data_IF_508740251663
#
_entry.id   IF_508740251663
#
_cell.length_a   1.000
_cell.length_b   1.000
_cell.length_c   1.000
_cell.angle_alpha   90.00
_cell.angle_beta   90.00
_cell.angle_gamma   90.00
#
_symmetry.space_group_name_H-M   'P 1'
#
loop_
_entity.id
_entity.type
_entity.pdbx_description
1 polymer ?
#
# COMPACT_ATOMS: atom_id res chain seq x y z
N UNK A 1 9.99 13.49 -11.63
CA UNK A 1 8.71 14.31 -12.32
C UNK A 1 7.68 13.34 -11.82
N UNK A 2 6.51 14.11 -11.55
CA UNK A 2 4.96 13.36 -10.96
C UNK A 2 4.50 13.74 -12.26
N UNK A 3 3.51 12.82 -12.03
CA UNK A 3 2.22 12.80 -13.35
C UNK A 3 1.30 12.41 -12.21
N UNK A 4 0.08 13.14 -12.90
CA UNK A 4 -1.33 12.99 -12.09
C UNK A 4 -1.83 12.43 -13.52
N UNK A 5 -3.14 11.02 -13.30
CA UNK A 5 -3.90 10.98 -14.78
C UNK A 5 -5.20 12.18 -14.13
N UNK A 6 -5.40 12.41 -15.70
CA UNK A 6 -6.70 13.38 -15.57
C UNK A 6 -7.81 12.59 -15.01
N UNK A 7 -8.23 11.77 -15.17
CA UNK A 7 -9.30 11.59 -13.91
C UNK A 7 -9.13 9.99 -14.22
N UNK A 8 -10.49 9.44 -13.54
CA UNK A 8 -10.08 7.86 -12.69
C UNK A 8 -10.14 7.17 -13.91
N UNK A 9 -11.18 7.15 -15.15
CA UNK A 9 -11.01 6.56 -16.34
C UNK A 9 -9.80 6.46 -16.96
N UNK A 10 -8.67 7.58 -16.91
CA UNK A 10 -7.53 7.44 -17.46
C UNK A 10 -6.88 6.54 -17.26
N UNK A 11 -6.61 6.49 -15.78
CA UNK A 11 -5.85 6.05 -14.65
C UNK A 11 -4.77 5.05 -15.52
N UNK A 12 -5.24 3.45 -16.05
CA UNK A 12 -4.86 2.52 -16.66
C UNK A 12 -4.08 2.83 -17.75
N UNK A 13 -4.37 3.58 -18.72
CA UNK A 13 -4.33 3.92 -19.69
C UNK A 13 -2.79 4.77 -19.82
N UNK A 14 -2.91 5.58 -18.70
CA UNK A 14 -1.67 6.52 -18.04
C UNK A 14 -0.69 5.88 -17.85
N UNK A 15 -0.77 5.08 -16.42
CA UNK A 15 -0.27 3.92 -16.11
C UNK A 15 0.68 3.29 -16.90
N UNK A 16 -0.18 2.79 -18.02
CA UNK A 16 0.30 1.46 -19.30
C UNK A 16 1.63 2.84 -20.14
N UNK A 17 1.15 4.36 -20.71
CA UNK A 17 1.85 5.01 -21.84
C UNK A 17 3.09 5.23 -20.41
N UNK A 18 2.73 5.85 -19.29
CA UNK A 18 4.12 6.41 -18.73
C UNK A 18 5.04 5.33 -17.81
N UNK A 19 4.69 4.18 -17.77
CA UNK A 19 5.28 2.77 -16.86
C UNK A 19 5.75 3.74 -15.64
N UNK A 20 5.24 3.99 -14.72
CA UNK A 20 5.71 4.63 -13.64
C UNK A 20 7.04 3.81 -12.96
N UNK A 21 8.05 4.51 -12.12
CA UNK A 21 8.72 3.85 -11.56
C UNK A 21 8.63 4.42 -9.78
N UNK A 22 7.29 4.82 -9.45
CA UNK A 22 6.96 4.59 -8.35
C UNK A 22 5.13 4.97 -8.41
N UNK A 23 4.65 4.34 -7.58
CA UNK A 23 3.11 4.74 -8.02
C UNK A 23 2.42 4.86 -6.30
N UNK A 24 1.47 5.63 -6.23
CA UNK A 24 1.04 5.86 -4.82
C UNK A 24 -0.55 6.07 -5.29
N UNK A 25 -1.71 5.03 -4.65
CA UNK A 25 -2.85 5.19 -4.94
C UNK A 25 -3.68 5.05 -3.79
N UNK A 26 -4.73 5.55 -3.59
CA UNK A 26 -5.36 4.88 -2.49
C UNK A 26 -6.18 3.76 -2.61
N UNK A 27 -6.57 2.69 -1.51
CA UNK A 27 -6.87 1.61 -1.52
C UNK A 27 -8.18 1.38 -2.76
N UNK A 28 -8.93 2.43 -2.95
CA UNK A 28 -9.98 2.64 -4.15
C UNK A 28 -9.61 2.34 -5.31
N UNK A 29 -8.35 3.03 -5.45
CA UNK A 29 -7.55 3.20 -6.81
C UNK A 29 -7.03 1.66 -7.08
N UNK A 30 -6.39 1.10 -6.22
CA UNK A 30 -5.88 -0.44 -6.12
C UNK A 30 -7.09 -1.64 -6.19
N UNK A 31 -7.99 -1.18 -5.62
CA UNK A 31 -9.42 -2.19 -6.02
C UNK A 31 -10.05 -2.21 -7.26
N UNK A 32 -10.29 -0.80 -7.95
CA UNK A 32 -10.56 -0.53 -9.25
C UNK A 32 -9.52 -1.77 -10.12
N UNK A 33 -8.24 -1.17 -9.64
CA UNK A 33 -7.27 -1.70 -10.63
C UNK A 33 -7.46 -3.45 -10.67
N UNK A 34 -7.28 -4.14 -9.42
CA UNK A 34 -7.77 -5.74 -9.05
C UNK A 34 -9.36 -5.63 -10.23
N UNK A 35 -10.10 -5.10 -9.95
CA UNK A 35 -11.43 -5.55 -10.61
C UNK A 35 -11.59 -5.28 -11.89
N UNK A 36 -11.15 -4.56 -12.61
CA UNK A 36 -10.60 -4.66 -14.26
C UNK A 36 -9.65 -5.86 -14.44
N UNK A 37 -8.78 -6.18 -13.79
CA UNK A 37 -8.05 -7.23 -14.10
C UNK A 37 -8.67 -8.46 -13.96
N UNK A 38 -9.45 -8.37 -13.10
CA UNK A 38 -10.12 -9.76 -12.96
C UNK A 38 -11.58 -9.65 -13.79
N UNK A 39 -11.92 -9.12 -14.43
CA UNK A 39 -12.81 -8.61 -15.91
C UNK A 39 -12.17 -9.39 -17.05
N UNK A 40 -10.95 -8.47 -17.19
CA UNK A 40 -9.83 -9.12 -17.94
C UNK A 40 -9.44 -10.52 -18.34
N UNK A 41 -9.52 -11.23 -17.15
CA UNK A 41 -9.01 -12.78 -16.84
C UNK A 41 -9.88 -13.32 -17.06
N UNK A 42 -11.35 -12.90 -16.83
CA UNK A 42 -12.74 -13.87 -17.16
C UNK A 42 -12.75 -13.47 -18.67
N UNK A 43 -12.83 -12.87 -19.79
CA UNK A 43 -12.91 -12.46 -20.68
C UNK A 43 -11.87 -13.33 -21.61
N UNK A 44 -11.23 -14.22 -20.68
CA UNK A 44 -9.77 -14.59 -21.27
C UNK A 44 -10.03 -16.42 -21.77
N UNK A 45 -9.68 -16.79 -23.23
CA UNK A 45 -9.89 -18.24 -23.59
C UNK A 45 -9.43 -19.06 -22.42
N UNK A 46 -10.28 -19.80 -22.73
CA UNK A 46 -9.95 -21.06 -21.45
C UNK A 46 -8.45 -21.70 -21.30
N UNK A 47 -7.87 -21.29 -21.86
CA UNK A 47 -6.69 -21.96 -21.86
C UNK A 47 -5.63 -20.99 -21.23
N UNK A 48 -5.69 -19.73 -21.67
CA UNK A 48 -5.07 -18.37 -20.64
C UNK A 48 -5.74 -18.50 -19.20
N UNK A 49 -7.06 -18.28 -18.94
CA UNK A 49 -7.71 -18.23 -17.89
C UNK A 49 -7.04 -19.17 -16.83
N UNK A 50 -6.85 -20.71 -16.74
CA UNK A 50 -6.10 -21.80 -16.64
C UNK A 50 -4.71 -21.69 -16.30
N UNK A 51 -4.23 -21.33 -17.25
CA UNK A 51 -2.60 -20.30 -16.76
C UNK A 51 -3.01 -19.65 -15.44
N UNK A 52 -3.66 -18.26 -15.94
CA UNK A 52 -3.72 -17.76 -15.12
C UNK A 52 -3.83 -17.85 -13.39
N UNK A 53 -5.17 -18.76 -13.25
CA UNK A 53 -5.83 -19.54 -12.23
C UNK A 53 -4.62 -19.95 -11.15
N UNK A 54 -3.92 -20.70 -12.33
CA UNK A 54 -2.81 -22.06 -11.54
C UNK A 54 -1.53 -21.49 -11.06
N UNK A 55 -1.03 -20.09 -11.95
CA UNK A 55 -0.23 -19.58 -11.39
C UNK A 55 -0.46 -17.79 -9.95
N UNK A 56 -2.05 -17.76 -10.14
CA UNK A 56 -1.90 -16.94 -8.89
C UNK A 56 -2.28 -17.79 -7.87
N UNK A 57 -2.58 -18.91 -7.82
CA UNK A 57 -2.94 -19.85 -6.52
C UNK A 57 -1.24 -19.64 -6.19
N UNK A 58 -0.11 -20.46 -7.13
CA UNK A 58 1.04 -20.99 -6.72
C UNK A 58 1.72 -19.08 -5.95
N UNK A 59 1.37 -18.08 -6.52
CA UNK A 59 1.70 -16.89 -6.30
C UNK A 59 1.38 -16.59 -5.03
N UNK A 60 0.11 -16.04 -4.52
CA UNK A 60 -0.88 -16.28 -3.51
C UNK A 60 -0.22 -17.53 -2.25
N UNK A 61 -0.09 -18.59 -2.79
CA UNK A 61 0.70 -19.62 -1.36
C UNK A 61 1.96 -19.33 -1.11
N UNK A 62 2.74 -18.45 -2.44
CA UNK A 62 4.15 -18.13 -1.77
C UNK A 62 4.06 -16.79 -1.27
N UNK A 63 3.60 -16.15 -1.46
CA UNK A 63 3.35 -14.80 -0.22
C UNK A 63 2.81 -14.89 1.27
N UNK A 64 2.24 -16.20 0.95
CA UNK A 64 1.15 -16.56 2.26
C UNK A 64 2.75 -17.04 3.45
N UNK A 65 2.90 -18.14 2.77
CA UNK A 65 4.32 -18.66 3.02
C UNK A 65 5.36 -17.67 3.23
N UNK A 66 5.80 -17.08 2.63
CA UNK A 66 6.61 -15.76 2.82
C UNK A 66 6.18 -14.80 4.20
N UNK A 67 5.41 -14.36 4.65
CA UNK A 67 4.68 -14.13 5.43
C UNK A 67 4.93 -14.83 7.13
N UNK A 68 4.85 -16.40 6.80
CA UNK A 68 4.85 -17.06 7.65
C UNK A 68 6.37 -17.44 8.16
N UNK A 69 7.28 -16.41 7.13
CA UNK A 69 8.86 -16.95 7.36
C UNK A 69 9.40 -18.28 7.17
N UNK A 70 8.29 -19.05 5.81
CA UNK A 70 8.95 -19.91 5.62
C UNK A 70 9.21 -20.12 3.85
N UNK A 71 10.45 -21.07 3.73
CA UNK A 71 10.92 -20.58 2.13
C UNK A 71 10.32 -21.01 1.27
N UNK A 72 9.50 -20.84 0.56
CA UNK A 72 8.52 -21.18 -0.65
C UNK A 72 9.68 -21.85 -1.83
N UNK A 73 10.18 -23.05 -1.55
CA UNK A 73 10.94 -23.84 -2.47
C UNK A 73 10.68 -24.17 -3.83
N UNK A 74 9.85 -23.45 -4.73
CA UNK A 74 9.28 -23.36 -5.85
C UNK A 74 10.16 -22.15 -6.93
N UNK A 75 11.15 -22.07 -6.84
CA UNK A 75 11.97 -21.24 -7.96
C UNK A 75 11.67 -21.44 -9.39
N UNK A 76 11.54 -22.81 -10.11
CA UNK A 76 11.02 -22.56 -11.22
C UNK A 76 9.86 -22.32 -11.25
N UNK A 77 8.86 -22.80 -10.77
CA UNK A 77 7.40 -22.43 -10.91
C UNK A 77 7.14 -20.79 -10.74
N UNK A 78 8.11 -20.22 -10.12
CA UNK A 78 8.05 -18.61 -10.28
C UNK A 78 8.61 -17.95 -11.01
N UNK A 79 9.89 -18.57 -11.31
CA UNK A 79 10.56 -17.98 -12.78
C UNK A 79 9.72 -17.90 -14.37
N UNK A 80 8.95 -19.59 -14.66
CA UNK A 80 7.71 -19.47 -15.40
C UNK A 80 6.60 -18.80 -14.97
N UNK A 81 6.04 -18.60 -13.91
CA UNK A 81 5.03 -17.35 -13.74
C UNK A 81 5.48 -16.05 -13.99
N UNK A 82 6.39 -16.04 -13.43
CA UNK A 82 7.46 -14.25 -13.83
C UNK A 82 7.16 -13.93 -15.70
N UNK A 83 7.62 -15.40 -16.47
CA UNK A 83 7.47 -15.18 -17.64
C UNK A 83 6.49 -14.88 -18.52
N UNK A 84 5.17 -15.96 -17.83
CA UNK A 84 3.72 -16.46 -18.69
C UNK A 84 2.80 -15.49 -18.00
N UNK A 85 2.92 -14.90 -16.48
CA UNK A 85 1.68 -13.98 -15.92
C UNK A 85 1.71 -13.42 -15.21
N UNK A 86 3.02 -13.01 -14.52
CA UNK A 86 3.34 -11.70 -13.80
C UNK A 86 3.69 -10.76 -14.18
N UNK A 87 4.56 -10.56 -15.56
CA UNK A 87 5.24 -9.86 -15.88
C UNK A 87 4.29 -9.39 -16.51
N UNK A 88 3.70 -9.90 -17.72
CA UNK A 88 2.46 -9.33 -18.67
C UNK A 88 1.74 -8.93 -17.68
N UNK A 89 0.81 -9.45 -16.63
CA UNK A 89 -0.06 -8.74 -15.53
C UNK A 89 0.86 -6.94 -15.28
N UNK A 90 1.74 -7.15 -14.44
CA UNK A 90 2.35 -5.87 -13.90
C UNK A 90 2.81 -4.80 -15.54
N UNK A 91 2.73 -5.70 -16.77
CA UNK A 91 2.99 -4.63 -17.78
C UNK A 91 1.07 -4.28 -18.28
N UNK A 92 0.23 -5.31 -18.33
CA UNK A 92 -0.88 -4.59 -18.54
C UNK A 92 -1.75 -3.40 -17.48
N UNK A 93 -0.88 -3.45 -16.52
CA UNK A 93 -1.59 -2.70 -15.64
C UNK A 93 -0.67 -0.87 -15.50
N UNK A 94 0.40 -1.14 -15.85
CA UNK A 94 1.81 -0.47 -16.17
C UNK A 94 2.46 0.08 -15.34
N UNK A 95 2.41 -1.29 -14.32
CA UNK A 95 3.39 -0.88 -12.85
C UNK A 95 4.55 -2.27 -12.96
N UNK A 96 5.16 -2.62 -14.10
CA UNK A 96 6.32 -3.56 -14.59
C UNK A 96 7.68 -2.85 -14.36
N UNK A 97 7.53 -1.26 -14.53
CA UNK A 97 8.66 -0.71 -14.16
C UNK A 97 8.72 -0.16 -12.60
N UNK A 98 7.64 0.11 -12.15
CA UNK A 98 7.50 0.17 -10.65
C UNK A 98 8.51 -0.54 -9.46
N UNK A 99 9.48 0.22 -8.64
CA UNK A 99 10.04 -0.20 -7.93
C UNK A 99 9.56 -0.01 -6.36
N UNK A 100 8.77 0.79 -6.26
CA UNK A 100 7.93 1.01 -5.33
C UNK A 100 6.53 1.46 -5.03
N UNK A 101 5.27 0.73 -4.34
CA UNK A 101 4.53 1.44 -4.80
C UNK A 101 3.56 1.57 -3.21
N UNK A 102 2.87 2.52 -3.21
CA UNK A 102 2.15 2.96 -2.32
C UNK A 102 0.79 2.81 -1.88
N UNK A 103 0.18 2.53 -0.82
CA UNK A 103 -1.43 2.32 -0.51
C UNK A 103 -1.06 3.43 0.90
N UNK A 104 -2.33 4.37 0.99
CA UNK A 104 -2.86 4.95 2.20
C UNK A 104 -3.98 5.89 2.17
N UNK A 105 -4.20 6.48 3.18
CA UNK A 105 -5.51 7.12 3.40
C UNK A 105 -6.48 6.27 4.26
N UNK A 106 -6.71 5.21 3.77
CA UNK A 106 -7.30 4.12 4.65
C UNK A 106 -6.67 2.96 4.24
N UNK A 107 -7.15 1.57 5.33
CA UNK A 107 -6.70 0.46 5.09
C UNK A 107 -7.20 -0.09 3.70
N UNK A 108 -6.30 -1.21 3.21
CA UNK A 108 -6.12 -1.84 1.99
C UNK A 108 -7.03 -3.12 1.98
N UNK A 109 -8.16 -3.51 1.37
CA UNK A 109 -8.27 -5.07 1.84
C UNK A 109 -7.13 -5.92 2.03
N UNK A 110 -6.88 -7.32 2.79
CA UNK A 110 -5.99 -7.92 2.84
C UNK A 110 -5.74 -8.66 1.67
N UNK A 111 -6.68 -9.25 1.37
CA UNK A 111 -6.88 -9.58 -0.44
C UNK A 111 -6.09 -9.26 -1.24
N UNK A 112 -6.60 -7.74 -1.50
CA UNK A 112 -6.25 -7.05 -2.17
C UNK A 112 -4.86 -6.63 -2.25
N UNK A 113 -4.02 -6.36 -0.95
CA UNK A 113 -3.04 -6.06 -1.06
C UNK A 113 -1.92 -7.36 -0.78
N UNK A 114 -2.43 -8.54 -0.42
CA UNK A 114 -1.84 -9.92 -0.86
C UNK A 114 -1.56 -10.26 -2.14
N UNK A 115 -2.49 -10.00 -3.02
CA UNK A 115 -2.70 -10.12 -4.84
C UNK A 115 -1.59 -9.27 -5.41
N UNK A 116 -1.38 -7.76 -5.43
CA UNK A 116 -0.41 -7.46 -5.80
C UNK A 116 0.97 -7.66 -5.70
N UNK A 117 0.95 -8.02 -4.22
CA UNK A 117 2.59 -8.41 -3.67
C UNK A 117 2.51 -10.04 -4.40
N UNK A 118 1.53 -10.84 -4.35
CA UNK A 118 1.82 -12.39 -4.75
C UNK A 118 2.29 -12.15 -6.20
N UNK A 119 1.83 -10.88 -6.89
CA UNK A 119 2.25 -10.65 -8.13
C UNK A 119 3.39 -9.96 -8.73
N UNK A 120 4.26 -9.71 -7.61
CA UNK A 120 5.43 -9.24 -7.64
C UNK A 120 5.24 -7.39 -7.53
N UNK A 121 4.41 -6.57 -7.25
CA UNK A 121 4.36 -5.91 -6.95
C UNK A 121 4.54 -4.85 -5.47
N UNK A 122 5.66 -4.05 -5.21
CA UNK A 122 6.27 -3.88 -4.14
C UNK A 122 5.56 -2.79 -2.95
N UNK A 123 4.17 -3.18 -3.16
CA UNK A 123 3.30 -2.36 -2.68
C UNK A 123 3.16 -2.52 -1.38
N UNK A 124 3.14 -1.48 -0.67
CA UNK A 124 3.70 -1.04 1.13
C UNK A 124 2.29 -0.09 1.37
N UNK A 125 2.21 -0.14 2.85
CA UNK A 125 1.21 0.62 3.58
C UNK A 125 1.78 1.89 3.99
N UNK A 126 1.04 3.14 4.16
CA UNK A 126 1.92 4.67 4.58
C UNK A 126 0.53 4.82 5.03
N UNK A 127 0.93 5.38 6.46
CA UNK A 127 -0.28 6.71 6.99
C UNK A 127 0.26 7.81 7.33
N UNK A 128 -0.76 8.86 7.86
CA UNK A 128 -0.41 10.19 7.86
C UNK A 128 -1.86 10.82 7.51
N UNK A 129 -1.51 11.94 7.78
CA UNK A 129 -2.85 13.35 7.22
C UNK A 129 -2.27 14.40 6.95
N UNK A 130 -3.24 15.21 6.65
CA UNK A 130 -3.01 16.77 6.13
C UNK A 130 -1.95 17.43 7.44
N UNK A 131 -2.75 17.33 8.06
CA UNK A 131 -1.98 18.27 9.66
C UNK A 131 -0.92 17.67 10.05
N UNK A 132 0.18 16.24 9.48
CA UNK A 132 1.30 15.93 9.40
C UNK A 132 1.82 15.88 8.51
N UNK A 133 1.45 16.67 7.56
CA UNK A 133 2.59 16.95 6.09
C UNK A 133 2.45 15.91 5.13
N UNK A 134 1.26 15.09 5.28
CA UNK A 134 1.03 13.57 4.39
C UNK A 134 1.98 12.40 5.03
N UNK A 135 2.94 12.47 5.93
CA UNK A 135 3.47 10.99 6.09
C UNK A 135 4.21 11.16 7.58
N UNK A 136 3.38 10.02 8.16
CA UNK A 136 3.40 9.89 9.59
C UNK A 136 4.70 8.19 10.21
N UNK A 137 4.59 7.11 9.24
CA UNK A 137 4.63 5.74 8.99
C UNK A 137 4.88 5.23 7.65
N UNK A 138 5.80 4.54 7.51
CA UNK A 138 5.73 3.88 6.12
C UNK A 138 6.38 2.36 6.47
N UNK A 139 5.86 1.07 5.86
CA UNK A 139 6.28 -0.17 5.65
C UNK A 139 7.80 -0.01 4.89
N UNK A 140 8.76 -0.99 5.58
CA UNK A 140 9.97 -0.88 4.57
C UNK A 140 10.18 -2.39 4.24
N UNK A 141 11.39 -2.52 3.14
CA UNK A 141 10.94 -3.62 2.30
C UNK A 141 10.98 -5.09 3.14
N UNK A 142 12.22 -4.57 4.05
CA UNK A 142 12.54 -5.85 5.02
C UNK A 142 11.32 -6.62 5.70
N UNK A 143 9.82 -5.30 6.15
CA UNK A 143 9.14 -5.21 7.46
C UNK A 143 8.06 -5.53 6.81
N UNK A 144 7.16 -5.97 5.97
CA UNK A 144 5.94 -5.79 5.11
C UNK A 144 5.08 -6.53 5.53
N UNK A 145 3.93 -6.06 5.92
CA UNK A 145 2.39 -7.22 7.11
C UNK A 145 1.46 -6.53 6.09
N UNK A 146 0.30 -7.05 5.57
CA UNK A 146 -1.19 -6.14 5.89
C UNK A 146 -1.54 -6.10 7.19
N UNK A 147 -1.22 -6.34 8.01
CA UNK A 147 -1.91 -5.82 9.58
C UNK A 147 -1.40 -4.39 10.16
N UNK A 148 -0.18 -4.24 9.48
CA UNK A 148 0.61 -2.83 10.28
C UNK A 148 0.89 -1.76 9.28
N UNK A 149 0.57 -0.40 9.47
CA UNK A 149 1.74 0.70 8.69
C UNK A 149 2.67 1.07 8.66
N UNK A 150 3.85 0.01 9.52
CA UNK A 150 4.84 0.22 9.26
C UNK A 150 5.69 1.37 10.71
N UNK A 151 6.90 1.30 10.28
CA UNK A 151 7.45 2.22 12.02
C UNK A 151 7.15 3.30 11.21
N UNK A 152 6.92 4.60 12.12
CA UNK A 152 7.39 6.25 12.86
C UNK A 152 8.48 6.41 11.48
N UNK A 153 8.51 7.61 10.89
CA UNK A 153 9.67 7.84 9.91
C UNK A 153 10.57 9.02 10.49
N UNK A 154 11.89 8.52 9.95
CA UNK A 154 12.92 9.74 10.91
C UNK A 154 12.57 11.15 11.27
N UNK A 155 12.71 11.20 12.64
CA UNK A 155 12.00 12.53 13.31
C UNK A 155 10.65 12.64 13.90
N UNK A 156 10.19 11.68 13.67
CA UNK A 156 8.55 11.80 13.56
C UNK A 156 8.17 10.60 15.29
N UNK A 157 8.07 11.34 16.39
CA UNK A 157 7.72 10.69 17.88
C UNK A 157 6.05 10.62 17.76
N UNK A 158 5.70 9.13 17.74
CA UNK A 158 4.44 8.53 17.83
C UNK A 158 4.19 7.64 19.12
N UNK A 159 3.32 8.26 19.32
CA UNK A 159 3.02 7.30 20.92
C UNK A 159 1.52 7.37 20.84
N UNK A 160 1.13 5.91 21.65
CA UNK A 160 -0.61 5.69 21.50
C UNK A 160 -0.87 6.41 23.01
N UNK A 161 -1.72 7.18 23.18
CA UNK A 161 -2.41 8.03 24.22
C UNK A 161 -3.85 7.01 24.71
N UNK A 162 -4.53 8.01 25.50
CA UNK A 162 -5.84 7.36 25.74
C UNK A 162 -6.59 7.18 24.77
N UNK A 163 -7.09 5.65 25.13
CA UNK A 163 -8.39 5.04 24.14
C UNK A 163 -7.61 5.07 23.15
N UNK A 164 -6.86 4.15 22.99
CA UNK A 164 -5.64 4.21 21.99
C UNK A 164 -5.42 5.35 20.59
N UNK A 165 -5.80 6.63 20.99
CA UNK A 165 -5.33 7.20 19.80
C UNK A 165 -3.94 7.29 19.35
N UNK A 166 -3.68 7.73 18.53
CA UNK A 166 -2.51 7.72 17.49
C UNK A 166 -2.13 8.98 17.94
N UNK A 167 -1.15 9.58 18.80
CA UNK A 167 -0.68 11.04 19.03
C UNK A 167 0.59 11.29 18.30
N UNK A 168 0.96 11.88 17.56
CA UNK A 168 2.16 12.39 16.97
C UNK A 168 2.68 13.98 16.93
N UNK A 169 4.17 13.92 17.39
CA UNK A 169 5.12 14.95 17.36
C UNK A 169 5.96 15.05 16.67
N UNK A 170 6.28 16.25 15.40
CA UNK A 170 7.29 16.43 14.75
C UNK A 170 7.14 17.25 13.96
N UNK A 171 8.10 18.33 13.34
CA UNK A 171 8.13 19.47 12.94
C UNK A 171 7.33 19.84 11.88
N UNK A 172 6.79 18.49 10.83
CA UNK A 172 6.22 18.66 10.27
C UNK A 172 4.38 19.21 10.47
N UNK A 173 4.12 18.80 12.08
CA UNK A 173 2.73 19.37 12.23
C UNK A 173 2.52 20.73 11.94
N UNK A 174 1.28 20.56 11.89
CA UNK A 174 0.64 21.92 10.99
C UNK A 174 0.70 22.96 12.68
N UNK A 175 0.44 24.37 12.16
CA UNK A 175 0.16 25.34 13.52
C UNK A 175 -0.95 25.32 13.78
N UNK A 176 -1.78 24.82 13.37
CA UNK A 176 -3.45 25.12 13.81
C UNK A 176 -4.43 24.86 12.64
N UNK A 177 -6.17 25.09 12.82
CA UNK A 177 -6.37 25.09 11.92
C UNK A 177 -7.48 26.74 11.16
N UNK A 178 -6.88 27.42 10.24
CA UNK A 178 -7.35 28.76 10.12
C UNK A 178 -8.60 28.85 10.56
N UNK A 179 -7.94 30.43 11.41
CA UNK A 179 -10.04 30.78 11.97
C UNK A 179 -10.57 29.99 12.78
N UNK A 180 -10.09 28.99 13.17
CA UNK A 180 -10.99 27.73 14.20
C UNK A 180 -9.75 27.74 15.59
N UNK A 181 -9.55 28.78 16.18
CA UNK A 181 -8.76 28.46 17.68
C UNK A 181 -9.27 27.61 18.57
N UNK A 182 -10.46 27.11 19.13
CA UNK A 182 -11.17 26.06 19.72
C UNK A 182 -10.95 24.72 19.21
N UNK A 183 -11.24 24.76 17.53
CA UNK A 183 -10.61 23.11 17.44
C UNK A 183 -8.96 22.94 17.37
N UNK A 184 -8.05 24.11 17.04
CA UNK A 184 -6.96 24.06 17.67
C UNK A 184 -6.39 23.82 18.69
N UNK A 185 -7.05 24.39 19.80
CA UNK A 185 -6.85 23.86 20.96
C UNK A 185 -6.69 22.47 21.46
N UNK A 186 -7.91 21.84 20.77
CA UNK A 186 -8.36 20.35 21.33
C UNK A 186 -7.54 19.37 20.18
N UNK A 187 -6.98 20.15 19.60
CA UNK A 187 -6.12 19.56 18.65
C UNK A 187 -4.96 19.00 18.83
N UNK A 188 -4.34 19.34 20.16
CA UNK A 188 -2.99 19.58 20.59
C UNK A 188 -3.24 18.56 22.31
N UNK A 189 -2.77 18.20 22.50
CA UNK A 189 -2.44 17.49 23.90
C UNK A 189 -1.50 18.72 24.97
N UNK A 190 -1.04 19.10 26.24
CA UNK A 190 -0.66 19.69 27.06
C UNK A 190 0.70 19.58 26.71
N UNK A 191 1.35 18.74 26.62
CA UNK A 191 2.97 18.06 26.15
C UNK A 191 3.34 18.27 24.55
N UNK A 192 2.03 19.09 23.59
CA UNK A 192 2.58 19.29 22.21
C UNK A 192 2.55 18.13 21.34
N UNK A 193 1.71 17.28 21.73
CA UNK A 193 1.32 16.29 20.41
C UNK A 193 -0.22 16.18 19.72
N UNK A 194 -0.25 16.04 18.67
CA UNK A 194 -1.08 16.60 17.71
C UNK A 194 -2.05 14.99 18.11
N UNK A 195 -3.19 15.09 18.55
CA UNK A 195 -4.01 14.01 18.33
C UNK A 195 -4.62 14.09 17.14
N UNK A 196 -4.21 13.10 16.67
CA UNK A 196 -5.01 12.33 14.95
C UNK A 196 -6.40 12.01 14.86
N UNK A 197 -7.09 11.88 16.09
CA UNK A 197 -8.24 11.05 16.24
C UNK A 197 -8.64 9.65 15.20
N UNK A 198 -7.21 8.93 15.35
CA UNK A 198 -7.70 8.11 14.54
C UNK A 198 -6.78 6.41 15.91
N UNK A 199 -7.54 5.67 15.83
CA UNK A 199 -6.91 4.45 16.65
C UNK A 199 -6.03 3.95 16.66
N UNK A 200 -5.15 3.20 17.52
CA UNK A 200 -3.97 2.04 16.59
C UNK A 200 -3.30 2.00 17.84
N UNK A 201 -2.25 0.71 17.58
CA UNK A 201 -1.79 -0.37 18.60
C UNK A 201 -0.30 -0.56 18.40
N UNK A 202 0.90 -0.36 19.35
CA UNK A 202 2.19 -0.50 18.74
C UNK A 202 2.27 -2.09 18.85
N UNK A 203 2.47 -2.84 17.70
CA UNK A 203 3.43 -3.80 17.31
C UNK A 203 4.17 -4.28 17.99
N UNK A 204 4.62 -4.56 19.11
CA UNK A 204 5.91 -5.25 19.56
C UNK A 204 6.68 -6.35 18.91
N UNK A 205 6.19 -6.87 17.80
CA UNK A 205 6.81 -7.94 16.81
C UNK A 205 6.61 -7.43 15.63
N UNK A 206 6.87 -5.84 15.19
CA UNK A 206 7.22 -5.24 14.43
C UNK A 206 8.25 -3.97 13.88
N UNK A 207 8.15 -3.62 15.67
CA UNK A 207 9.63 -2.53 15.93
C UNK A 207 10.73 -2.66 15.75
#
# INVERSE_FOLDING_TARGET
CSNCPEGPETLERDLRELGPTGFIASPRGWETILSHLQVKANDTSGVKRWFYETFRRVAVKAELAKAEGRSSGRGLMRWLGEFFVYGPVRDQIGLRRARWCYTGGAPLGHETFRFFRAFGVNLKQVYGSTEVSGLVSIQRDDNVNPDTIGPPCPGIDVRIGENSEILVKSPGVFKGYYKREEATATAFTEDGYFRTGDAGVLDRKSG
#
